data_IF_725632463926
#
_entry.id   IF_725632463926
#
_cell.length_a   1.000
_cell.length_b   1.000
_cell.length_c   1.000
_cell.angle_alpha   90.00
_cell.angle_beta   90.00
_cell.angle_gamma   90.00
#
_symmetry.space_group_name_H-M   'P 1'
#
loop_
_entity.id
_entity.type
_entity.pdbx_description
1 polymer ?
#
# COMPACT_ATOMS: atom_id res chain seq x y z
N UNK A 1 0.83 17.55 -14.10
CA UNK A 1 2.22 17.22 -14.75
C UNK A 1 3.08 17.84 -15.86
N UNK A 2 2.73 18.82 -16.39
CA UNK A 2 3.66 20.38 -17.24
C UNK A 2 4.98 20.77 -16.33
N UNK A 3 4.48 21.17 -15.24
CA UNK A 3 4.77 21.77 -14.36
C UNK A 3 6.12 20.72 -13.63
N UNK A 4 5.68 19.30 -13.66
CA UNK A 4 7.08 18.75 -12.84
C UNK A 4 7.90 18.03 -14.37
N UNK A 5 7.08 18.09 -14.93
CA UNK A 5 8.05 18.24 -16.67
C UNK A 5 9.29 19.21 -16.73
N UNK A 6 9.02 20.08 -16.65
CA UNK A 6 9.41 21.54 -16.52
C UNK A 6 10.36 21.84 -15.52
N UNK A 7 10.42 20.97 -14.20
CA UNK A 7 11.19 21.06 -12.90
C UNK A 7 11.75 20.24 -13.04
N UNK A 8 12.15 18.67 -14.14
CA UNK A 8 12.91 17.52 -14.01
C UNK A 8 11.89 16.50 -13.01
N UNK A 9 11.26 16.93 -12.54
CA UNK A 9 10.45 16.44 -11.17
C UNK A 9 9.49 15.01 -11.93
N UNK A 10 9.03 14.78 -13.06
CA UNK A 10 8.64 13.87 -13.18
C UNK A 10 9.53 12.65 -13.23
N UNK A 11 8.65 11.64 -12.80
CA UNK A 11 8.63 10.26 -12.44
C UNK A 11 8.95 9.48 -14.21
N UNK A 12 10.04 8.60 -14.09
CA UNK A 12 9.59 7.15 -15.22
C UNK A 12 10.15 7.79 -16.63
N UNK A 13 9.79 7.44 -17.42
CA UNK A 13 10.13 7.54 -19.18
C UNK A 13 9.13 8.27 -19.68
N UNK A 14 7.85 8.18 -19.36
CA UNK A 14 7.22 8.84 -20.16
C UNK A 14 7.14 10.60 -20.33
N UNK A 15 6.45 11.25 -21.09
CA UNK A 15 6.15 12.86 -21.00
C UNK A 15 4.94 13.08 -20.27
N UNK A 16 4.60 14.24 -19.78
CA UNK A 16 3.79 14.25 -18.95
C UNK A 16 2.49 13.87 -19.90
N UNK A 17 2.12 14.57 -21.31
CA UNK A 17 1.12 14.11 -21.95
C UNK A 17 0.99 12.83 -22.00
N UNK A 18 1.61 11.74 -21.77
CA UNK A 18 1.32 10.39 -22.28
C UNK A 18 1.23 10.05 -20.51
N UNK A 19 1.48 10.91 -19.48
CA UNK A 19 1.19 10.26 -18.15
C UNK A 19 -0.17 10.40 -17.88
N UNK A 20 -0.51 11.41 -18.27
CA UNK A 20 -2.01 11.99 -18.27
C UNK A 20 -2.88 11.25 -18.97
N UNK A 21 -2.54 10.86 -20.32
CA UNK A 21 -3.22 10.06 -20.59
C UNK A 21 -3.88 8.95 -20.29
N UNK A 22 -2.95 8.17 -18.99
CA UNK A 22 -2.76 7.18 -18.49
C UNK A 22 -3.80 7.15 -17.36
N UNK A 23 -4.08 8.23 -16.95
CA UNK A 23 -5.62 8.77 -16.00
C UNK A 23 -6.74 8.70 -16.53
N UNK A 24 -7.80 7.84 -15.72
CA UNK A 24 -9.47 8.11 -16.24
C UNK A 24 -9.91 8.13 -15.14
N UNK A 25 -11.01 8.65 -15.04
CA UNK A 25 -12.37 8.49 -14.16
C UNK A 25 -13.12 7.64 -14.03
N UNK A 26 -13.27 7.05 -12.99
CA UNK A 26 -15.03 6.21 -13.06
C UNK A 26 -15.66 6.49 -11.87
N UNK A 27 -16.87 6.22 -12.43
CA UNK A 27 -17.72 6.18 -10.81
C UNK A 27 -18.29 5.00 -10.34
N UNK A 28 -18.00 3.78 -11.13
CA UNK A 28 -18.33 2.72 -10.33
C UNK A 28 -17.25 1.72 -9.94
N UNK A 29 -17.67 1.23 -8.95
CA UNK A 29 -16.31 0.58 -8.07
C UNK A 29 -15.82 -1.06 -8.95
N UNK A 30 -16.79 -1.51 -9.77
CA UNK A 30 -16.60 -2.58 -10.05
C UNK A 30 -15.76 -2.69 -11.42
N UNK A 31 -15.76 -1.86 -12.10
CA UNK A 31 -15.11 -1.12 -13.36
C UNK A 31 -14.35 -0.48 -13.20
N UNK A 32 -13.59 0.10 -11.69
CA UNK A 32 -12.37 0.84 -11.44
C UNK A 32 -11.26 -0.52 -10.94
N UNK A 33 -11.96 -1.29 -10.36
CA UNK A 33 -11.17 -2.84 -10.47
C UNK A 33 -10.97 -3.88 -11.32
N UNK A 34 -11.44 -3.55 -12.21
CA UNK A 34 -11.49 -4.99 -13.42
C UNK A 34 -10.08 -4.97 -14.02
N UNK A 35 -9.06 -6.02 -13.78
CA UNK A 35 -8.19 -6.18 -14.21
C UNK A 35 -7.00 -5.26 -13.11
N UNK A 36 -7.52 -4.64 -12.21
CA UNK A 36 -6.17 -4.40 -11.39
C UNK A 36 -5.45 -5.33 -10.22
N UNK A 37 -3.98 -4.32 -10.17
CA UNK A 37 -2.85 -5.79 -9.92
C UNK A 37 -3.36 -5.34 -8.02
N UNK A 38 -3.15 -3.55 -8.18
CA UNK A 38 -3.07 -2.74 -6.57
C UNK A 38 -4.18 -2.16 -7.04
N UNK A 39 -4.83 -1.90 -5.75
CA UNK A 39 -5.93 -0.81 -5.24
C UNK A 39 -5.04 -0.14 -4.31
N UNK A 40 -5.68 1.20 -4.09
CA UNK A 40 -4.81 2.43 -2.78
C UNK A 40 -6.41 2.71 -2.72
N UNK A 41 -6.56 2.70 -1.94
CA UNK A 41 -7.87 3.39 -0.89
C UNK A 41 -7.22 4.82 -0.63
N UNK A 42 -8.05 5.80 -0.50
CA UNK A 42 -7.93 7.09 -0.69
C UNK A 42 -9.00 7.85 0.11
N UNK A 43 -9.76 7.56 0.39
CA UNK A 43 -10.87 7.71 1.00
C UNK A 43 -10.22 8.99 2.62
N UNK A 44 -11.17 9.71 2.79
CA UNK A 44 -11.50 10.42 4.62
C UNK A 44 -10.37 9.56 5.25
N UNK A 45 -9.86 9.98 6.43
CA UNK A 45 -9.34 9.50 7.54
C UNK A 45 -10.96 8.81 8.77
N UNK A 46 -11.35 8.28 8.41
CA UNK A 46 -12.81 7.67 8.85
C UNK A 46 -12.32 6.29 8.68
N UNK A 47 -12.79 5.16 9.97
CA UNK A 47 -12.74 3.99 10.02
C UNK A 47 -13.77 3.11 9.66
N UNK A 48 -15.08 3.69 9.97
CA UNK A 48 -16.21 2.61 9.59
C UNK A 48 -16.28 3.13 7.78
N UNK A 49 -16.11 4.80 7.20
CA UNK A 49 -16.15 4.65 5.91
C UNK A 49 -15.06 3.74 5.09
N UNK A 50 -14.14 3.66 5.29
CA UNK A 50 -12.99 2.84 4.93
C UNK A 50 -12.96 1.44 5.13
N UNK A 51 -13.60 0.95 6.20
CA UNK A 51 -14.14 -0.69 6.27
C UNK A 51 -14.66 -1.23 5.43
N UNK A 52 -16.14 0.24 5.11
CA UNK A 52 -17.17 -0.23 4.60
C UNK A 52 -16.27 0.17 2.89
N UNK A 53 -15.72 0.39 2.04
CA UNK A 53 -14.93 0.78 1.19
C UNK A 53 -13.97 -0.60 1.09
N UNK A 54 -13.64 -1.21 1.86
CA UNK A 54 -12.80 -2.51 1.93
C UNK A 54 -13.54 -3.59 1.67
N UNK A 55 -14.54 -3.43 2.54
CA UNK A 55 -15.68 -4.31 2.48
C UNK A 55 -16.28 -4.91 0.83
N UNK A 56 -16.19 -3.32 0.84
CA UNK A 56 -16.84 -3.62 -0.81
C UNK A 56 -16.06 -4.23 -1.50
N UNK A 57 -14.48 -3.37 -1.54
CA UNK A 57 -13.32 -4.40 -2.73
C UNK A 57 -13.67 -5.84 -2.33
N UNK A 58 -13.84 -6.24 -1.14
CA UNK A 58 -13.04 -7.84 -0.51
C UNK A 58 -14.17 -8.71 -1.47
N UNK A 59 -15.84 -8.27 -1.53
CA UNK A 59 -16.67 -9.12 -2.50
C UNK A 59 -16.07 -8.94 -3.95
N UNK A 60 -15.47 -8.13 -4.54
CA UNK A 60 -15.35 -8.08 -6.14
C UNK A 60 -13.75 -8.53 -6.63
N UNK A 61 -13.08 -8.26 -5.87
CA UNK A 61 -11.74 -8.77 -5.65
C UNK A 61 -11.23 -10.00 -6.05
N UNK A 62 -10.20 -10.62 -6.87
CA UNK A 62 -10.02 -11.86 -6.65
C UNK A 62 -8.13 -12.34 -6.09
N UNK A 63 -7.87 -13.48 -5.78
CA UNK A 63 -6.59 -13.47 -4.57
C UNK A 63 -5.80 -13.21 -5.20
N UNK A 64 -5.34 -12.63 -6.24
CA UNK A 64 -4.27 -12.11 -6.63
C UNK A 64 -4.16 -10.33 -6.60
N UNK A 65 -5.12 -9.54 -6.14
CA UNK A 65 -4.87 -8.36 -6.17
C UNK A 65 -4.37 -7.87 -4.48
N UNK A 66 -3.75 -6.58 -4.95
CA UNK A 66 -3.25 -6.16 -3.69
C UNK A 66 -4.02 -4.58 -2.88
N UNK A 67 -4.69 -5.04 -1.89
CA UNK A 67 -5.44 -4.00 -1.16
C UNK A 67 -4.43 -3.05 -0.41
N UNK A 68 -4.61 -1.76 -0.79
CA UNK A 68 -3.82 -0.98 0.28
C UNK A 68 -4.66 0.28 0.67
N UNK A 69 -4.17 0.71 1.77
CA UNK A 69 -5.02 1.69 2.84
C UNK A 69 -3.95 2.73 3.00
N UNK A 70 -3.79 4.40 2.35
CA UNK A 70 -3.67 5.50 3.14
C UNK A 70 -2.93 5.64 4.30
N UNK A 71 -3.79 5.22 5.29
CA UNK A 71 -4.29 5.33 6.69
C UNK A 71 -3.21 5.57 7.48
N UNK A 72 -2.91 7.03 8.03
CA UNK A 72 -2.21 7.88 8.87
C UNK A 72 -1.74 7.05 10.25
N UNK A 73 -3.03 6.84 10.91
CA UNK A 73 -3.22 6.49 11.95
C UNK A 73 -4.04 5.16 13.12
N UNK A 74 -5.22 4.71 11.70
CA UNK A 74 -5.62 3.24 11.93
C UNK A 74 -4.80 2.11 12.00
N UNK A 75 -5.49 1.19 12.96
CA UNK A 75 -4.46 0.04 12.91
C UNK A 75 -5.13 -0.62 11.66
N UNK A 76 -4.03 -1.52 11.44
CA UNK A 76 -4.60 -2.44 10.08
C UNK A 76 -5.48 -3.77 10.41
N UNK A 77 -4.85 -3.65 12.25
CA UNK A 77 -5.79 -5.07 12.69
C UNK A 77 -7.58 -4.59 12.61
N UNK A 78 -7.90 -3.08 13.09
CA UNK A 78 -8.68 -2.42 12.69
C UNK A 78 -9.36 -2.61 11.45
N UNK A 79 -8.92 -1.98 10.88
CA UNK A 79 -8.95 -1.83 9.04
C UNK A 79 -9.46 -3.01 8.35
N UNK A 80 -8.72 -4.09 8.69
CA UNK A 80 -9.30 -5.12 7.74
C UNK A 80 -9.68 -6.50 8.29
N UNK A 81 -9.85 -6.57 9.99
CA UNK A 81 -10.55 -7.28 10.68
C UNK A 81 -11.99 -7.69 9.90
N UNK A 82 -12.11 -8.90 9.38
CA UNK A 82 -13.48 -10.03 8.75
C UNK A 82 -13.04 -9.96 7.27
N UNK A 83 -12.17 -9.33 6.64
CA UNK A 83 -12.22 -9.55 5.33
C UNK A 83 -11.57 -10.94 4.68
N UNK A 84 -12.34 -11.52 3.96
CA UNK A 84 -11.85 -12.94 3.19
C UNK A 84 -10.54 -12.93 2.62
N UNK A 85 -9.97 -11.51 1.95
CA UNK A 85 -8.77 -11.33 1.52
C UNK A 85 -7.54 -10.98 2.16
N UNK A 86 -7.88 -10.89 3.51
CA UNK A 86 -7.24 -10.22 4.71
C UNK A 86 -5.78 -10.43 4.43
N UNK A 87 -4.98 -11.18 3.76
CA UNK A 87 -3.18 -11.70 3.69
C UNK A 87 -3.47 -10.56 2.41
N UNK A 88 -3.83 -10.06 1.87
CA UNK A 88 -3.70 -8.94 0.39
C UNK A 88 -3.83 -7.57 0.91
N UNK A 89 -3.71 -7.38 2.28
CA UNK A 89 -4.15 -5.86 2.30
C UNK A 89 -2.91 -5.71 3.16
N UNK A 90 -2.30 -4.35 2.92
CA UNK A 90 -1.46 -3.68 3.63
C UNK A 90 -2.00 -2.01 3.64
N UNK A 91 -0.71 -1.50 4.42
CA UNK A 91 -1.03 -0.21 5.08
C UNK A 91 0.33 0.33 4.33
N UNK A 92 0.20 1.12 3.27
CA UNK A 92 1.06 1.82 2.10
C UNK A 92 0.61 3.36 2.68
N UNK A 93 1.27 4.40 3.35
CA UNK A 93 1.20 5.24 4.17
C UNK A 93 2.43 6.02 2.66
N UNK A 94 1.69 7.49 2.62
CA UNK A 94 2.75 7.90 1.51
C UNK A 94 3.33 9.08 2.01
N UNK A 95 3.67 9.12 3.19
CA UNK A 95 4.62 10.10 3.86
C UNK A 95 5.94 9.33 4.36
N UNK A 96 5.89 7.83 4.20
CA UNK A 96 7.01 6.65 3.98
C UNK A 96 7.81 6.70 3.13
N UNK A 97 6.89 6.70 1.69
CA UNK A 97 7.73 6.81 0.45
C UNK A 97 8.76 8.09 0.17
N UNK A 98 8.38 8.70 0.75
CA UNK A 98 8.91 10.21 0.55
C UNK A 98 10.32 10.20 1.24
N UNK A 99 10.61 9.29 2.60
CA UNK A 99 11.85 9.19 3.70
C UNK A 99 12.16 7.88 3.25
N UNK A 100 12.01 7.04 2.23
CA UNK A 100 13.18 5.79 1.93
C UNK A 100 13.36 6.20 0.42
N UNK A 101 14.76 6.53 0.78
CA UNK A 101 15.90 6.45 -0.36
C UNK A 101 15.46 5.01 -1.55
N UNK A 102 14.97 5.51 -2.71
CA UNK A 102 15.08 4.32 -3.53
C UNK A 102 15.76 4.10 -4.49
N UNK A 103 17.43 4.24 -3.84
CA UNK A 103 18.45 3.24 -4.19
C UNK A 103 18.65 2.04 -3.89
N UNK A 104 18.96 1.07 -4.76
CA UNK A 104 18.77 -0.50 -4.29
C UNK A 104 19.81 -0.59 -3.31
N UNK A 105 20.81 -0.27 -2.96
CA UNK A 105 21.79 -0.58 -1.66
C UNK A 105 20.97 0.11 -0.38
N UNK A 106 20.36 1.02 -0.35
CA UNK A 106 19.26 1.37 0.84
C UNK A 106 18.37 0.43 1.28
N UNK A 107 17.74 -0.27 0.22
CA UNK A 107 16.19 -1.11 0.29
C UNK A 107 16.95 -2.31 0.98
N UNK A 108 18.21 -2.82 0.29
CA UNK A 108 18.82 -4.00 1.04
C UNK A 108 19.36 -3.75 1.86
N UNK A 109 19.49 -2.99 2.29
CA UNK A 109 20.50 -2.86 4.10
C UNK A 109 18.95 -2.66 5.37
N UNK A 110 18.08 -1.94 4.71
CA UNK A 110 16.72 -1.77 5.24
C UNK A 110 16.59 -3.46 5.62
N UNK A 111 15.90 -4.07 4.16
CA UNK A 111 15.51 -5.78 4.55
C UNK A 111 16.44 -6.55 5.31
N UNK A 112 18.04 -6.15 5.06
CA UNK A 112 18.66 -6.77 6.27
C UNK A 112 18.55 -6.13 7.34
N UNK A 113 18.60 -5.34 8.00
CA UNK A 113 18.04 -4.31 9.33
C UNK A 113 16.92 -5.09 9.74
N UNK A 114 15.56 -5.03 8.90
CA UNK A 114 14.72 -6.06 9.71
C UNK A 114 14.54 -7.22 9.66
N UNK A 115 15.64 -7.68 8.85
CA UNK A 115 15.93 -9.81 9.07
C UNK A 115 16.87 -9.91 10.55
N UNK A 116 17.59 -8.81 10.59
CA UNK A 116 18.83 -8.98 11.90
C UNK A 116 17.26 -8.95 13.11
N UNK A 117 16.34 -7.71 12.91
CA UNK A 117 15.56 -7.27 14.19
C UNK A 117 14.69 -8.91 14.10
N UNK A 118 14.17 -9.11 13.25
CA UNK A 118 13.44 -10.86 13.50
C UNK A 118 14.11 -11.96 13.74
N UNK A 119 15.35 -11.66 13.32
CA UNK A 119 16.37 -12.88 14.40
C UNK A 119 16.45 -12.62 15.48
N UNK A 120 16.54 -11.63 15.54
CA UNK A 120 16.79 -11.48 17.14
C UNK A 120 15.87 -11.29 18.44
N UNK A 121 14.29 -11.31 17.52
CA UNK A 121 13.09 -11.19 18.28
C UNK A 121 12.78 -13.02 18.28
N UNK A 122 12.75 -13.90 17.36
CA UNK A 122 12.86 -15.41 16.98
C UNK A 122 13.72 -15.84 18.12
N UNK A 123 14.81 -15.40 18.52
CA UNK A 123 15.81 -15.69 19.57
C UNK A 123 15.70 -15.18 21.30
N UNK A 124 14.86 -14.02 20.77
CA UNK A 124 14.56 -13.56 22.48
C UNK A 124 13.01 -14.73 23.00
N UNK A 125 12.43 -15.54 21.46
CA UNK A 125 11.05 -15.68 21.93
C UNK A 125 11.59 -17.28 21.95
N UNK A 126 12.60 -17.73 21.84
CA UNK A 126 13.21 -19.16 22.31
C UNK A 126 13.95 -19.14 23.21
N UNK A 127 14.56 -18.42 24.28
CA UNK A 127 14.49 -18.27 25.35
C UNK A 127 13.51 -17.57 26.69
N UNK A 128 12.76 -17.63 26.23
CA UNK A 128 11.44 -16.98 26.85
C UNK A 128 10.82 -18.33 27.64
N UNK A 129 11.09 -18.33 28.82
CA UNK A 129 10.39 -19.61 29.40
C UNK A 129 9.04 -20.01 29.05
N UNK A 130 8.22 -21.28 28.87
CA UNK A 130 6.84 -21.20 28.45
C UNK A 130 5.94 -21.03 29.61
N UNK A 131 4.95 -20.11 29.82
CA UNK A 131 3.93 -19.71 30.58
C UNK A 131 3.22 -20.81 30.06
#
# INVERSE_FOLDING_TARGET
MKLLEQSSSLKGSLSAEQQLFLITGCSNIQEAVEGAIHIQECVPEDLELKKKVFAQLDGIIGDDVVLSSSTSCLLPSQLFAGLVHVKQCIVAHPAMCVKVPDDPEHLAARRQWRDQCLMRLAKLKSQMPSQ
#
